data_IF_159765469394
#
_entry.id   IF_159765469394
#
_cell.length_a   1.000
_cell.length_b   1.000
_cell.length_c   1.000
_cell.angle_alpha   90.00
_cell.angle_beta   90.00
_cell.angle_gamma   90.00
#
_symmetry.space_group_name_H-M   'P 1'
#
loop_
_entity.id
_entity.type
_entity.pdbx_description
1 polymer ?
#
# COMPACT_ATOMS: atom_id res chain seq x y z
N UNK A 1 19.41 29.72 17.84
CA UNK A 1 19.36 29.06 17.38
C UNK A 1 18.72 28.05 17.20
N UNK A 2 17.71 27.49 15.70
CA UNK A 2 16.48 27.03 15.64
C UNK A 2 16.88 25.42 15.84
N UNK A 3 16.95 24.67 16.46
CA UNK A 3 16.80 23.05 16.76
C UNK A 3 16.25 22.45 15.32
N UNK A 4 16.85 22.18 14.49
CA UNK A 4 15.79 21.36 13.33
C UNK A 4 16.17 20.03 13.93
N UNK A 5 14.90 20.09 14.43
CA UNK A 5 14.45 17.95 14.72
C UNK A 5 14.76 17.66 13.68
N UNK A 6 15.60 16.71 12.84
CA UNK A 6 15.46 15.71 12.07
C UNK A 6 14.70 15.07 12.14
N UNK A 7 13.24 14.83 11.72
CA UNK A 7 12.19 13.78 11.74
C UNK A 7 13.06 12.82 10.44
N UNK A 8 13.30 11.23 10.73
CA UNK A 8 13.52 10.58 9.99
C UNK A 8 12.19 10.43 9.45
N UNK A 9 12.67 10.52 7.77
CA UNK A 9 11.77 10.44 6.78
C UNK A 9 11.39 9.42 6.11
N UNK A 10 10.41 9.20 6.84
CA UNK A 10 9.82 7.98 6.02
C UNK A 10 9.76 7.74 5.02
N UNK A 11 9.77 6.56 4.61
CA UNK A 11 9.65 6.14 3.14
C UNK A 11 8.75 6.53 2.35
N UNK A 12 7.23 6.77 3.24
CA UNK A 12 6.08 7.08 2.81
C UNK A 12 6.40 8.79 2.20
N UNK A 13 6.89 9.26 2.96
CA UNK A 13 7.23 11.02 2.71
C UNK A 13 7.95 10.72 1.57
N UNK A 14 9.32 9.84 1.65
CA UNK A 14 9.97 10.05 0.34
C UNK A 14 9.48 9.65 -0.76
N UNK A 15 8.61 8.78 -0.81
CA UNK A 15 7.48 8.03 -1.90
C UNK A 15 6.38 9.10 -2.68
N UNK A 16 6.54 10.42 -1.30
CA UNK A 16 6.14 11.74 -1.78
C UNK A 16 4.00 11.54 -1.71
N UNK A 17 3.82 10.69 -0.82
CA UNK A 17 2.46 10.18 0.08
C UNK A 17 2.26 11.86 0.72
N UNK A 18 0.81 11.80 0.51
CA UNK A 18 0.35 13.25 0.72
C UNK A 18 -0.77 12.48 2.00
N UNK A 19 -0.41 13.78 3.34
CA UNK A 19 -1.21 13.11 4.44
C UNK A 19 -2.41 14.13 4.23
N UNK A 20 -4.15 13.49 3.85
CA UNK A 20 -5.35 13.79 3.76
C UNK A 20 -6.21 14.14 5.29
N UNK A 21 -5.18 14.61 5.97
CA UNK A 21 -6.49 14.47 7.64
C UNK A 21 -5.26 13.82 8.70
N UNK A 22 -5.53 13.56 9.53
CA UNK A 22 -5.67 12.91 11.11
C UNK A 22 -4.85 11.46 10.92
N UNK A 23 -5.64 11.02 9.84
CA UNK A 23 -5.20 9.73 9.92
C UNK A 23 -5.72 8.45 8.42
N UNK A 24 -5.62 9.45 7.28
CA UNK A 24 -5.52 9.04 6.04
C UNK A 24 -4.47 9.94 5.14
N UNK A 25 -3.84 8.62 4.26
CA UNK A 25 -2.42 8.96 3.46
C UNK A 25 -3.07 8.59 1.84
N UNK A 26 -2.60 9.53 1.01
CA UNK A 26 -2.85 9.56 -0.62
C UNK A 26 -1.72 9.39 -1.34
N UNK A 27 -1.71 8.23 -2.29
CA UNK A 27 -0.46 8.54 -3.04
C UNK A 27 -0.52 7.38 -3.68
N UNK A 28 0.72 7.11 -4.48
CA UNK A 28 1.03 6.00 -5.36
C UNK A 28 2.38 4.63 -5.02
N UNK A 29 1.09 3.72 -4.78
CA UNK A 29 2.44 2.48 -5.16
C UNK A 29 2.99 2.32 -5.98
N UNK A 30 4.77 2.62 -6.50
CA UNK A 30 5.49 2.54 -6.66
C UNK A 30 6.39 0.91 -7.55
N UNK A 31 5.81 0.65 -8.44
CA UNK A 31 6.72 -0.49 -8.56
C UNK A 31 7.10 -0.33 -10.49
N UNK A 32 8.30 -1.10 -10.82
CA UNK A 32 8.81 -1.28 -12.10
C UNK A 32 7.98 -1.49 -13.37
N UNK A 33 7.18 -2.11 -12.40
CA UNK A 33 6.08 -2.14 -13.45
C UNK A 33 4.59 -0.79 -13.74
N UNK A 34 5.19 0.22 -12.89
CA UNK A 34 4.01 1.70 -13.18
C UNK A 34 3.62 1.99 -11.71
N UNK A 35 2.87 2.58 -11.42
CA UNK A 35 2.70 3.22 -10.59
C UNK A 35 0.81 3.27 -10.06
N UNK A 36 0.94 2.74 -9.14
CA UNK A 36 -1.01 2.63 -8.99
C UNK A 36 -1.71 3.26 -7.74
N UNK A 37 -2.52 4.04 -7.72
CA UNK A 37 -2.89 4.60 -7.05
C UNK A 37 -3.40 4.30 -5.45
N UNK A 38 -2.82 4.54 -4.47
CA UNK A 38 -3.32 4.28 -3.02
C UNK A 38 -3.73 5.10 -1.82
N UNK A 39 -4.11 4.61 -0.93
CA UNK A 39 -4.70 4.86 0.08
C UNK A 39 -4.48 4.21 1.54
N UNK A 40 -3.88 4.90 1.96
CA UNK A 40 -3.46 4.61 3.69
C UNK A 40 -4.59 5.34 4.54
N UNK A 41 -5.11 4.39 5.60
CA UNK A 41 -6.04 4.63 6.36
C UNK A 41 -6.10 4.10 7.72
N UNK A 42 -5.96 4.92 8.94
CA UNK A 42 -6.00 4.14 10.05
C UNK A 42 -7.56 4.34 10.72
N UNK A 43 -7.85 2.62 10.92
CA UNK A 43 -8.90 2.74 11.58
C UNK A 43 -9.29 1.26 11.68
N UNK A 44 -10.38 0.55 11.96
CA UNK A 44 -10.79 -0.33 12.48
C UNK A 44 -11.38 -1.10 10.70
N UNK A 45 -10.55 -2.58 10.55
CA UNK A 45 -10.70 -3.16 9.42
C UNK A 45 -11.24 -4.74 9.48
N UNK A 46 -11.99 -5.12 8.98
CA UNK A 46 -12.65 -6.28 9.75
C UNK A 46 -12.33 -6.91 11.26
N UNK A 47 -13.05 -6.06 12.00
CA UNK A 47 -12.11 -6.48 13.23
C UNK A 47 -11.12 -5.91 13.88
N UNK A 48 -9.96 -5.02 13.16
CA UNK A 48 -8.40 -5.18 13.42
C UNK A 48 -8.33 -3.38 13.32
N UNK A 49 -8.11 -2.94 14.13
CA UNK A 49 -7.28 -1.79 14.69
C UNK A 49 -5.99 -1.60 13.97
N UNK A 50 -5.91 -0.65 13.24
CA UNK A 50 -4.64 -0.54 12.71
C UNK A 50 -4.52 0.84 11.30
N UNK A 51 -3.61 0.22 10.97
CA UNK A 51 -3.24 0.81 9.29
C UNK A 51 -3.84 -0.43 8.32
N UNK A 52 -4.52 0.37 7.13
CA UNK A 52 -5.32 -0.13 6.32
C UNK A 52 -4.76 0.39 5.08
N UNK A 53 -4.03 -0.69 3.83
CA UNK A 53 -3.73 -0.56 2.95
C UNK A 53 -5.33 -0.48 1.90
N UNK A 54 -5.16 0.54 0.88
CA UNK A 54 -5.99 0.33 -0.55
C UNK A 54 -5.14 0.95 -1.48
N UNK A 55 -5.43 0.16 -2.40
CA UNK A 55 -5.05 0.44 -3.97
C UNK A 55 -6.63 0.40 -4.35
N UNK A 56 -6.72 1.62 -5.34
CA UNK A 56 -7.66 2.14 -6.95
C UNK A 56 -6.92 1.18 -7.82
N UNK A 57 -7.99 0.48 -8.15
CA UNK A 57 -7.94 0.21 -10.00
C UNK A 57 -6.61 -1.02 -9.91
N UNK A 58 -6.30 -2.15 -9.33
CA UNK A 58 -5.57 -3.01 -9.18
C UNK A 58 -5.02 -3.58 -10.46
N UNK A 59 -3.56 -3.99 -10.76
CA UNK A 59 -3.45 -4.40 -12.18
C UNK A 59 -3.57 -5.74 -12.11
N UNK A 60 -4.06 -6.37 -13.33
CA UNK A 60 -5.02 -7.74 -13.43
C UNK A 60 -3.66 -9.00 -13.05
N UNK A 61 -2.74 -8.41 -13.34
CA UNK A 61 -1.12 -9.30 -12.90
C UNK A 61 -1.77 -9.96 -11.23
N UNK A 62 -2.16 -8.81 -10.51
CA UNK A 62 -2.11 -9.05 -8.86
C UNK A 62 -3.59 -9.60 -9.07
N UNK A 63 -4.16 -9.46 -9.57
CA UNK A 63 -5.65 -9.97 -9.49
C UNK A 63 -5.55 -11.62 -10.64
N UNK A 64 -5.24 -11.87 -11.33
CA UNK A 64 -4.78 -13.21 -11.72
C UNK A 64 -3.71 -14.14 -10.82
N UNK A 65 -2.95 -13.73 -10.15
CA UNK A 65 -1.41 -14.47 -10.15
C UNK A 65 -1.98 -14.98 -8.41
N UNK A 66 -0.77 -15.46 -7.84
CA UNK A 66 -0.70 -16.50 -6.66
C UNK A 66 -1.30 -15.18 -5.51
N UNK A 67 -0.81 -13.71 -5.38
CA UNK A 67 -1.65 -12.78 -4.17
C UNK A 67 -2.98 -12.32 -4.61
N UNK A 68 -3.84 -12.64 -5.56
CA UNK A 68 -5.26 -12.48 -5.65
C UNK A 68 -6.17 -12.29 -4.25
N UNK A 69 -5.46 -13.34 -3.52
CA UNK A 69 -5.97 -13.36 -2.14
C UNK A 69 -5.84 -12.34 -1.27
N UNK A 70 -4.94 -11.48 -1.35
CA UNK A 70 -4.54 -10.00 -0.80
C UNK A 70 -5.25 -9.41 -1.12
N UNK A 71 -5.70 -9.24 -2.25
CA UNK A 71 -6.46 -7.90 -2.76
C UNK A 71 -8.27 -8.05 -2.85
N UNK A 72 -8.38 -7.78 -1.41
CA UNK A 72 -10.02 -8.41 -1.10
C UNK A 72 -11.05 -6.42 -1.61
N UNK A 73 -11.73 -7.13 -2.88
CA UNK A 73 -12.36 -6.25 -3.43
C UNK A 73 -13.33 -5.62 -2.33
N UNK A 74 -13.59 -3.70 -2.51
CA UNK A 74 -14.15 -2.77 -1.66
C UNK A 74 -15.65 -2.08 -2.79
N UNK A 75 -15.65 -1.78 -2.32
CA UNK A 75 -16.90 -0.73 -2.95
C UNK A 75 -15.73 0.55 -4.23
N UNK A 76 -16.56 0.89 -5.38
CA UNK A 76 -15.64 2.17 -6.45
C UNK A 76 -14.41 1.66 -6.69
N UNK A 77 -14.17 0.37 -6.92
CA UNK A 77 -13.19 -0.41 -7.87
C UNK A 77 -11.44 -0.02 -6.83
N UNK A 78 -11.72 -0.04 -5.26
CA UNK A 78 -10.82 -0.21 -4.66
C UNK A 78 -11.05 -1.39 -3.74
N UNK A 79 -9.54 -2.00 -3.68
CA UNK A 79 -9.21 -3.13 -3.42
C UNK A 79 -8.51 -3.05 -1.84
N UNK A 80 -8.86 -3.10 -0.67
CA UNK A 80 -8.00 -3.40 0.20
C UNK A 80 -6.80 -4.63 0.28
N UNK A 81 -5.47 -4.26 0.97
CA UNK A 81 -4.39 -5.35 1.06
C UNK A 81 -4.64 -5.94 1.87
N UNK A 82 -4.99 -6.67 2.04
CA UNK A 82 -4.58 -7.98 3.40
C UNK A 82 -3.26 -8.37 3.21
N UNK A 83 -2.74 -8.53 4.86
CA UNK A 83 -1.55 -9.00 5.02
C UNK A 83 -1.73 -10.06 5.76
N UNK A 84 -0.92 -11.17 5.59
CA UNK A 84 -0.66 -12.31 6.42
C UNK A 84 -0.45 -11.70 7.87
N UNK A 85 1.19 -11.39 7.44
CA UNK A 85 1.56 -10.93 8.98
C UNK A 85 1.63 -8.82 8.89
N UNK A 86 0.69 -8.86 9.99
CA UNK A 86 0.38 -7.16 10.02
C UNK A 86 1.74 -6.81 10.41
N UNK A 87 1.87 -5.59 9.16
CA UNK A 87 3.11 -5.07 9.05
C UNK A 87 3.35 -3.59 10.66
N UNK A 88 4.15 -3.59 10.89
CA UNK A 88 4.61 -2.95 12.28
C UNK A 88 4.38 -1.54 12.63
N UNK A 89 4.74 -0.53 11.08
CA UNK A 89 4.73 0.52 10.56
C UNK A 89 4.05 0.84 9.31
N UNK A 90 4.06 2.24 8.97
CA UNK A 90 3.21 2.47 7.68
C UNK A 90 4.44 2.32 6.57
N UNK A 91 5.70 2.26 6.53
CA UNK A 91 6.93 2.34 5.53
C UNK A 91 6.98 0.69 5.71
N UNK A 92 6.91 -0.67 6.46
CA UNK A 92 6.84 -1.81 6.53
C UNK A 92 5.49 -2.32 5.30
N UNK A 93 4.43 -1.76 5.42
CA UNK A 93 3.36 -1.89 4.80
C UNK A 93 3.58 -1.53 3.32
N UNK A 94 4.00 -0.09 2.95
CA UNK A 94 4.08 0.57 2.03
C UNK A 94 4.92 -0.45 1.07
N UNK A 95 6.27 -1.08 1.64
CA UNK A 95 7.21 -1.46 0.81
C UNK A 95 6.69 -2.86 0.58
N UNK A 96 5.93 -3.84 1.36
CA UNK A 96 5.04 -5.39 1.12
C UNK A 96 4.22 -4.93 0.33
N UNK A 97 3.45 -3.91 -0.07
CA UNK A 97 2.45 -3.63 -0.84
C UNK A 97 3.44 -4.00 -2.24
N UNK A 98 4.49 -2.69 -2.30
CA UNK A 98 4.87 -2.32 -3.53
C UNK A 98 5.60 -4.13 -4.19
N UNK A 99 6.01 -4.67 -3.04
CA UNK A 99 6.73 -5.93 -2.96
C UNK A 99 5.60 -6.60 -3.78
N UNK A 100 4.81 -7.11 -3.24
CA UNK A 100 3.52 -8.09 -3.52
C UNK A 100 2.91 -7.48 -5.22
N UNK A 101 2.82 -6.19 -5.43
CA UNK A 101 2.76 -5.70 -6.70
C UNK A 101 3.79 -6.19 -7.31
N UNK A 102 4.70 -6.02 -7.60
CA UNK A 102 5.75 -6.55 -8.41
C UNK A 102 5.82 -8.17 -8.44
N UNK A 103 5.83 -8.84 -7.33
CA UNK A 103 5.64 -10.23 -7.96
C UNK A 103 4.05 -10.66 -8.69
N UNK A 104 3.38 -10.32 -8.46
CA UNK A 104 2.26 -10.00 -9.06
C UNK A 104 2.51 -10.44 -10.60
N UNK A 105 3.47 -9.01 -11.06
CA UNK A 105 3.63 -8.88 -12.49
C UNK A 105 4.89 -9.93 -12.65
N UNK A 106 5.62 -10.37 -11.81
CA UNK A 106 6.75 -11.39 -12.31
C UNK A 106 5.81 -12.50 -12.70
N UNK A 107 4.81 -13.15 -11.73
CA UNK A 107 4.31 -14.36 -12.10
C UNK A 107 4.01 -14.29 -13.29
N UNK A 108 2.38 -13.44 -13.61
CA UNK A 108 2.19 -12.54 -14.84
C UNK A 108 3.34 -12.53 -16.04
N UNK A 109 4.12 -12.50 -16.16
CA UNK A 109 5.58 -12.06 -17.00
C UNK A 109 6.25 -13.52 -17.46
N UNK A 110 6.30 -14.40 -16.51
CA UNK A 110 6.59 -15.53 -16.19
C UNK A 110 5.65 -16.91 -17.49
N UNK A 111 5.90 -16.06 -18.85
CA UNK A 111 5.59 -16.98 -19.93
C UNK A 111 6.66 -17.98 -20.35
#
# INVERSE_FOLDING_TARGET
MVEVERVPCSYLHEQGWVRKGDKVWEGWYRSIYGSFKGQIRYGKEQGQMGWHFYIEDPPTAVLAGSHRNCFVPRPNNKYWIHFSCRPKDLDSGLRETERVIRLGFEEAGRI
#
